data_IF_144877611381
#
_entry.id   IF_144877611381
#
_cell.length_a   1.000
_cell.length_b   1.000
_cell.length_c   1.000
_cell.angle_alpha   90.00
_cell.angle_beta   90.00
_cell.angle_gamma   90.00
#
_symmetry.space_group_name_H-M   'P 1'
#
loop_
_entity.id
_entity.type
_entity.pdbx_description
1 polymer ?
#
# COMPACT_ATOMS: atom_id res chain seq x y z
N UNK A 1 -49.05 -25.98 64.97
CA UNK A 1 -48.34 -25.03 64.11
C UNK A 1 -47.92 -25.73 62.66
N UNK A 2 -48.69 -25.91 61.73
CA UNK A 2 -48.19 -25.73 60.09
C UNK A 2 -46.85 -25.18 59.67
N UNK A 3 -46.03 -25.52 60.11
CA UNK A 3 -45.36 -24.98 59.32
C UNK A 3 -44.89 -25.30 57.82
N UNK A 4 -45.39 -24.96 57.08
CA UNK A 4 -45.14 -25.28 55.49
C UNK A 4 -44.07 -24.99 54.98
N UNK A 5 -43.42 -26.01 54.34
CA UNK A 5 -42.32 -25.96 53.50
C UNK A 5 -42.17 -25.41 52.11
N UNK A 6 -42.34 -24.09 51.85
CA UNK A 6 -41.90 -23.57 50.53
C UNK A 6 -41.26 -24.36 49.49
N UNK A 7 -42.50 -25.19 48.75
CA UNK A 7 -41.34 -25.40 47.85
C UNK A 7 -40.60 -24.85 46.45
N UNK A 8 -39.97 -24.33 46.46
CA UNK A 8 -39.20 -23.72 45.28
C UNK A 8 -39.19 -24.69 44.10
N UNK A 9 -39.28 -24.16 42.51
CA UNK A 9 -38.71 -24.62 41.77
C UNK A 9 -37.09 -24.73 41.19
N UNK A 10 -36.50 -25.66 40.69
CA UNK A 10 -34.95 -25.70 40.15
C UNK A 10 -35.18 -24.73 39.26
N UNK A 11 -33.89 -23.82 39.49
CA UNK A 11 -33.75 -22.56 38.48
C UNK A 11 -32.60 -23.47 37.99
N UNK A 12 -32.65 -23.37 36.32
CA UNK A 12 -32.28 -23.75 35.40
C UNK A 12 -31.01 -23.03 34.96
N UNK A 13 -30.12 -23.22 34.66
CA UNK A 13 -28.95 -22.07 34.42
C UNK A 13 -28.45 -22.95 32.63
N UNK A 14 -29.04 -21.96 31.71
CA UNK A 14 -28.87 -21.62 30.65
C UNK A 14 -27.28 -21.52 30.43
N UNK A 15 -26.57 -22.94 29.61
CA UNK A 15 -25.45 -22.99 29.40
C UNK A 15 -25.39 -21.77 28.53
N UNK A 16 -23.59 -20.93 28.00
CA UNK A 16 -23.51 -20.14 27.27
C UNK A 16 -23.54 -20.68 25.71
N UNK A 17 -24.00 -20.50 24.95
CA UNK A 17 -23.60 -20.84 23.55
C UNK A 17 -22.42 -20.16 23.09
N UNK A 18 -21.38 -21.58 22.48
CA UNK A 18 -20.35 -21.03 22.18
C UNK A 18 -20.55 -20.38 20.56
N UNK A 19 -20.09 -19.80 20.02
CA UNK A 19 -20.26 -19.65 18.21
C UNK A 19 -19.02 -19.94 17.91
N UNK A 20 -19.31 -21.01 16.75
CA UNK A 20 -17.64 -21.03 16.42
C UNK A 20 -17.45 -20.34 14.87
N UNK A 21 -16.36 -19.57 14.63
CA UNK A 21 -16.19 -18.93 13.67
C UNK A 21 -15.89 -19.98 12.60
N UNK A 22 -16.14 -19.98 11.58
CA UNK A 22 -15.51 -20.58 10.03
C UNK A 22 -14.07 -20.55 9.87
N UNK A 23 -13.25 -21.66 9.61
CA UNK A 23 -11.91 -21.45 9.18
C UNK A 23 -11.53 -20.60 7.66
N UNK A 24 -11.02 -19.78 7.61
CA UNK A 24 -10.62 -18.84 6.65
C UNK A 24 -9.59 -19.84 6.10
N UNK A 25 -9.51 -20.35 4.65
CA UNK A 25 -9.02 -21.21 3.91
C UNK A 25 -8.33 -19.99 3.09
N UNK A 26 -7.01 -20.02 3.51
CA UNK A 26 -5.78 -19.14 2.31
C UNK A 26 -5.83 -19.60 0.95
N UNK A 27 -6.37 -19.23 0.19
CA UNK A 27 -6.07 -19.45 -1.47
C UNK A 27 -4.28 -18.80 -1.75
N UNK A 28 -3.75 -19.71 -2.56
CA UNK A 28 -2.70 -19.34 -2.80
C UNK A 28 -2.35 -18.39 -3.81
N UNK A 29 -2.10 -16.96 -3.67
CA UNK A 29 -1.86 -16.28 -4.90
C UNK A 29 -1.26 -17.12 -5.79
N UNK A 30 -1.51 -16.69 -7.29
CA UNK A 30 -0.46 -17.16 -8.32
C UNK A 30 0.18 -16.56 -8.33
N UNK A 31 1.69 -17.31 -8.97
CA UNK A 31 3.02 -16.43 -8.86
C UNK A 31 3.24 -15.45 -9.76
N UNK A 32 4.08 -14.55 -9.41
CA UNK A 32 3.76 -13.20 -10.66
C UNK A 32 4.62 -13.71 -11.76
N UNK A 33 3.79 -13.59 -12.93
CA UNK A 33 4.02 -13.98 -14.46
C UNK A 33 5.09 -12.51 -14.41
N UNK A 34 6.31 -12.89 -14.88
CA UNK A 34 7.23 -11.67 -15.24
C UNK A 34 7.08 -11.90 -16.37
N UNK A 35 6.83 -10.53 -17.67
CA UNK A 35 6.65 -10.42 -19.02
C UNK A 35 7.78 -9.35 -19.08
N UNK A 36 8.90 -10.29 -19.63
CA UNK A 36 10.09 -9.56 -20.51
C UNK A 36 9.15 -8.14 -21.25
N UNK A 37 9.51 -6.71 -20.97
CA UNK A 37 9.47 -6.15 -21.37
C UNK A 37 9.64 -5.82 -23.06
N UNK A 38 9.91 -6.49 -24.17
CA UNK A 38 10.53 -6.56 -25.13
C UNK A 38 9.98 -5.51 -26.05
N UNK A 39 10.77 -4.34 -25.68
CA UNK A 39 10.52 -3.09 -26.59
C UNK A 39 9.37 -2.27 -26.15
N UNK A 40 9.14 -1.66 -25.18
CA UNK A 40 8.47 -1.03 -24.28
C UNK A 40 9.01 0.33 -24.81
N UNK A 41 8.53 1.13 -25.44
CA UNK A 41 8.71 2.42 -26.07
C UNK A 41 9.12 2.91 -24.85
N UNK A 42 10.27 4.11 -24.94
CA UNK A 42 11.37 4.39 -24.25
C UNK A 42 10.30 5.64 -23.29
N UNK A 43 8.92 5.84 -23.76
CA UNK A 43 8.13 6.68 -23.02
C UNK A 43 7.33 6.52 -21.51
N UNK A 44 7.65 5.21 -21.33
CA UNK A 44 7.29 4.85 -19.67
C UNK A 44 8.11 4.74 -18.86
N UNK A 45 9.50 5.79 -19.19
CA UNK A 45 10.35 6.09 -18.28
C UNK A 45 9.40 7.20 -17.38
N UNK A 46 9.35 6.70 -15.89
CA UNK A 46 8.91 7.73 -15.10
C UNK A 46 8.70 9.19 -15.62
N UNK A 47 8.05 10.10 -16.05
CA UNK A 47 8.55 11.18 -16.37
C UNK A 47 9.73 11.78 -14.90
N UNK A 48 11.07 11.73 -15.55
CA UNK A 48 11.98 11.85 -14.70
C UNK A 48 12.67 13.50 -15.21
N UNK A 49 11.64 13.98 -15.33
CA UNK A 49 12.42 15.63 -15.38
C UNK A 49 13.63 16.16 -14.90
N UNK A 50 14.35 16.72 -15.02
CA UNK A 50 15.50 17.32 -14.52
C UNK A 50 15.51 18.92 -14.79
N UNK A 51 15.44 19.62 -12.76
CA UNK A 51 15.40 21.07 -12.99
C UNK A 51 16.51 21.86 -13.41
N UNK A 52 16.41 22.07 -14.06
CA UNK A 52 18.39 23.36 -14.29
C UNK A 52 17.91 24.68 -14.54
N UNK A 53 18.19 25.41 -13.72
CA UNK A 53 18.48 26.63 -13.52
C UNK A 53 19.73 27.36 -14.77
N UNK A 54 19.28 28.56 -15.36
CA UNK A 54 20.37 29.34 -15.80
C UNK A 54 20.86 30.03 -15.25
N UNK A 55 20.46 30.56 -14.08
CA UNK A 55 21.23 31.69 -13.51
C UNK A 55 20.94 31.53 -12.07
N UNK A 56 21.72 31.02 -10.79
CA UNK A 56 23.00 30.64 -11.35
C UNK A 56 22.95 29.18 -12.16
N UNK A 57 23.47 28.69 -13.25
CA UNK A 57 23.93 27.71 -13.72
C UNK A 57 23.85 26.48 -12.53
N UNK A 58 22.91 25.14 -13.03
CA UNK A 58 23.49 24.16 -12.49
C UNK A 58 21.90 23.39 -12.21
N UNK A 59 21.85 22.11 -11.48
CA UNK A 59 20.83 21.39 -11.12
C UNK A 59 20.52 21.10 -10.03
N UNK A 60 19.20 21.08 -9.87
CA UNK A 60 18.29 20.56 -8.35
C UNK A 60 18.91 19.77 -7.60
N UNK A 61 19.25 19.20 -6.63
CA UNK A 61 19.02 20.12 -5.81
C UNK A 61 20.80 21.15 -5.29
N UNK A 62 21.24 21.17 -6.11
CA UNK A 62 22.41 21.97 -6.05
C UNK A 62 22.70 23.33 -6.29
N UNK A 63 21.48 23.76 -7.12
CA UNK A 63 20.83 24.98 -6.65
C UNK A 63 19.86 25.26 -6.32
N UNK A 64 19.42 25.74 -4.59
CA UNK A 64 18.27 26.27 -4.37
C UNK A 64 17.46 26.96 -4.56
N UNK A 65 18.05 28.05 -4.82
CA UNK A 65 16.37 29.06 -5.28
C UNK A 65 17.48 29.83 -7.13
N UNK A 66 16.21 29.12 -7.64
CA UNK A 66 16.19 29.69 -9.09
C UNK A 66 15.60 31.32 -9.58
N UNK A 67 16.09 32.22 -9.32
CA UNK A 67 15.31 33.40 -9.67
C UNK A 67 14.98 34.11 -10.89
N UNK A 68 15.33 32.91 -11.76
CA UNK A 68 14.46 33.02 -12.88
C UNK A 68 13.41 32.08 -13.05
N UNK A 69 13.09 31.06 -12.33
CA UNK A 69 12.26 29.76 -12.48
C UNK A 69 13.47 28.82 -13.15
N UNK A 70 12.88 27.33 -12.62
CA UNK A 70 13.16 26.33 -13.50
C UNK A 70 12.86 25.32 -14.65
N UNK A 71 14.00 25.65 -15.26
CA UNK A 71 13.50 24.64 -16.70
C UNK A 71 13.59 23.35 -16.63
N UNK A 72 12.59 22.64 -17.16
CA UNK A 72 12.42 21.31 -17.27
C UNK A 72 13.57 20.86 -18.49
N UNK A 73 14.38 19.63 -18.38
CA UNK A 73 14.80 19.32 -19.52
C UNK A 73 15.30 17.74 -18.92
N UNK A 74 14.94 17.41 -20.35
CA UNK A 74 14.81 15.65 -20.49
C UNK A 74 15.70 15.05 -20.02
N UNK A 75 15.57 13.83 -18.87
CA UNK A 75 16.93 13.02 -19.13
C UNK A 75 17.71 12.56 -20.29
N UNK A 76 19.20 12.90 -20.68
CA UNK A 76 19.76 12.27 -22.09
C UNK A 76 19.62 10.73 -21.15
N UNK A 77 19.29 10.20 -22.17
CA UNK A 77 19.44 8.33 -22.00
C UNK A 77 21.25 8.08 -21.88
N UNK A 78 21.36 7.06 -21.41
CA UNK A 78 22.72 6.63 -21.36
C UNK A 78 22.91 6.38 -22.62
N UNK A 79 24.77 7.18 -23.50
CA UNK A 79 24.96 6.70 -25.01
C UNK A 79 25.21 5.18 -24.78
N UNK A 80 24.01 4.80 -25.57
CA UNK A 80 24.44 2.57 -25.39
C UNK A 80 25.86 2.46 -26.37
N UNK A 81 27.10 1.63 -25.99
CA UNK A 81 28.46 1.86 -26.56
C UNK A 81 27.63 0.73 -27.94
#
# INVERSE_FOLDING_TARGET
MVVGVPIVPPVHYRSPTYYAYPPIVAVPAPPPVYIEQGGRDIDEQPNYWWYYCQLPQGYYPYVQRCPQGWTRVAPKPPDLP
#
